data_IF_803868841358
#
_entry.id   IF_803868841358
#
_cell.length_a   1.000
_cell.length_b   1.000
_cell.length_c   1.000
_cell.angle_alpha   90.00
_cell.angle_beta   90.00
_cell.angle_gamma   90.00
#
_symmetry.space_group_name_H-M   'P 1'
#
loop_
_entity.id
_entity.type
_entity.pdbx_description
1 polymer ?
#
# COMPACT_ATOMS: atom_id res chain seq x y z
N UNK A 1 1.11 15.09 5.26
CA UNK A 1 0.31 15.73 4.39
C UNK A 1 -1.46 15.35 5.01
N UNK A 2 -2.22 15.82 5.44
CA UNK A 2 -3.62 15.72 5.52
C UNK A 2 -4.64 14.80 4.87
N UNK A 3 -4.21 13.40 4.73
CA UNK A 3 -4.78 12.25 3.90
C UNK A 3 -6.04 11.78 5.21
N UNK A 4 -7.17 12.19 4.40
CA UNK A 4 -8.22 11.73 4.66
C UNK A 4 -8.09 10.09 4.52
N UNK A 5 -8.78 9.25 5.38
CA UNK A 5 -9.44 7.80 4.90
C UNK A 5 -10.16 7.61 3.39
N UNK A 6 -10.99 8.59 3.13
CA UNK A 6 -11.48 8.80 1.75
C UNK A 6 -10.69 8.87 0.42
N UNK A 7 -9.77 9.06 0.89
CA UNK A 7 -8.59 9.86 -0.20
C UNK A 7 -7.58 8.22 0.03
N UNK A 8 -7.33 7.56 1.10
CA UNK A 8 -6.70 6.65 1.34
C UNK A 8 -7.45 5.50 0.82
N UNK A 9 -8.46 5.62 0.87
CA UNK A 9 -9.26 4.35 0.23
C UNK A 9 -9.33 4.76 -1.37
N UNK A 10 -9.26 5.57 -1.73
CA UNK A 10 -9.79 5.64 -3.21
C UNK A 10 -8.21 5.27 -4.11
N UNK A 11 -6.69 5.80 -3.56
CA UNK A 11 -5.70 5.35 -3.75
C UNK A 11 -5.47 3.82 -3.88
N UNK A 12 -6.20 3.60 -2.51
CA UNK A 12 -5.77 1.74 -2.11
C UNK A 12 -6.54 1.41 -3.45
N UNK A 13 -7.99 1.56 -3.74
CA UNK A 13 -8.47 0.62 -4.82
C UNK A 13 -8.28 1.18 -6.28
N UNK A 14 -7.69 2.29 -6.88
CA UNK A 14 -6.91 2.62 -8.26
C UNK A 14 -5.83 2.19 -8.09
N UNK A 15 -4.99 1.51 -6.84
CA UNK A 15 -3.85 0.59 -6.98
C UNK A 15 -4.46 -1.22 -7.00
N UNK A 16 -5.13 -1.35 -6.09
CA UNK A 16 -5.50 -2.66 -6.57
C UNK A 16 -6.09 -3.05 -7.81
N UNK A 17 -7.10 -2.20 -8.40
CA UNK A 17 -7.57 -2.12 -10.01
C UNK A 17 -6.68 -2.32 -10.95
N UNK A 18 -5.09 -1.79 -10.55
CA UNK A 18 -4.27 -1.87 -11.69
C UNK A 18 -3.59 -3.49 -11.52
N UNK A 19 -3.28 -4.42 -10.18
CA UNK A 19 -2.87 -4.64 -9.78
C UNK A 19 -3.70 -6.45 -10.13
N UNK A 20 -4.67 -6.26 -10.18
CA UNK A 20 -5.71 -7.60 -10.37
C UNK A 20 -5.59 -8.38 -9.17
N UNK A 21 -5.73 -8.09 -8.10
CA UNK A 21 -6.11 -8.89 -6.59
C UNK A 21 -6.49 -10.07 -7.13
N UNK A 22 -6.38 -11.35 -6.45
CA UNK A 22 -7.30 -12.72 -6.34
C UNK A 22 -8.23 -12.07 -6.08
N UNK A 23 -9.06 -12.92 -6.51
CA UNK A 23 -10.89 -12.37 -6.03
C UNK A 23 -11.19 -12.33 -4.97
N UNK A 24 -12.10 -11.94 -3.85
CA UNK A 24 -12.36 -11.97 -2.65
C UNK A 24 -11.27 -10.98 -1.22
N UNK A 25 -10.54 -10.11 -2.09
CA UNK A 25 -10.07 -9.56 -1.29
C UNK A 25 -10.98 -7.96 -0.60
N UNK A 26 -10.54 -7.96 1.05
CA UNK A 26 -11.72 -6.66 1.76
C UNK A 26 -10.33 -5.97 1.88
N UNK A 27 -10.90 -4.69 1.68
CA UNK A 27 -10.25 -3.24 1.63
C UNK A 27 -10.68 -2.95 3.25
N UNK A 28 -9.76 -2.41 4.29
CA UNK A 28 -10.62 -1.41 5.55
C UNK A 28 -9.27 -0.56 5.40
N UNK A 29 -9.87 0.84 5.80
CA UNK A 29 -8.94 1.85 5.73
C UNK A 29 -9.58 3.02 7.25
N UNK A 30 -8.82 2.89 8.02
CA UNK A 30 -8.99 3.64 9.38
C UNK A 30 -8.02 4.75 9.58
N UNK A 31 -8.73 5.62 10.26
CA UNK A 31 -8.14 7.24 10.43
C UNK A 31 -7.78 6.90 12.07
N UNK A 32 -6.58 7.47 12.64
CA UNK A 32 -6.29 7.60 14.29
C UNK A 32 -7.18 8.13 14.88
N UNK A 33 -7.40 8.07 16.02
CA UNK A 33 -6.39 7.56 17.14
C UNK A 33 -6.49 5.72 17.15
N UNK A 34 -5.36 5.04 17.04
CA UNK A 34 -5.34 3.90 17.38
C UNK A 34 -4.52 3.98 18.60
N UNK A 35 -5.15 4.71 19.67
CA UNK A 35 -4.62 3.87 20.98
C UNK A 35 -5.89 2.78 21.81
N UNK A 36 -6.52 2.32 20.67
CA UNK A 36 -7.62 1.34 21.06
C UNK A 36 -6.51 -0.24 20.61
N UNK A 37 -7.19 -0.85 21.98
CA UNK A 37 -6.62 -2.83 21.27
C UNK A 37 -7.08 -2.55 19.53
N UNK A 38 -6.11 -3.37 18.89
CA UNK A 38 -5.95 -3.54 17.29
C UNK A 38 -7.70 -4.30 16.90
N UNK A 39 -8.16 -4.23 15.80
CA UNK A 39 -9.32 -4.44 16.00
C UNK A 39 -9.05 -6.02 15.21
N UNK A 40 -9.94 -6.98 16.55
CA UNK A 40 -10.44 -8.28 16.52
C UNK A 40 -10.85 -8.48 15.29
N UNK A 41 -9.73 -8.84 14.35
CA UNK A 41 -10.12 -10.09 13.28
C UNK A 41 -11.09 -11.23 13.60
N UNK A 42 -12.08 -11.20 13.72
CA UNK A 42 -13.17 -12.51 13.95
C UNK A 42 -13.00 -13.50 12.43
N UNK A 43 -11.72 -14.41 12.40
CA UNK A 43 -10.74 -14.83 11.76
C UNK A 43 -10.00 -16.00 12.05
N UNK A 44 -10.44 -17.21 12.95
CA UNK A 44 -9.61 -17.94 13.08
C UNK A 44 -8.19 -17.73 13.12
N UNK A 45 -6.99 -18.71 13.77
CA UNK A 45 -5.67 -18.17 14.14
C UNK A 45 -4.88 -19.07 13.03
N UNK A 46 -5.23 -18.00 11.64
CA UNK A 46 -3.88 -18.21 10.82
C UNK A 46 -3.28 -17.24 11.16
N UNK A 47 -1.76 -17.33 11.00
CA UNK A 47 -0.70 -16.68 11.41
C UNK A 47 -0.49 -15.61 10.50
N UNK A 48 -0.70 -14.39 12.06
CA UNK A 48 -0.73 -13.00 10.87
C UNK A 48 0.96 -12.69 11.68
N UNK A 49 1.42 -12.67 10.15
CA UNK A 49 2.62 -12.26 10.65
C UNK A 49 2.73 -10.39 10.60
N UNK A 50 2.14 -9.99 11.96
CA UNK A 50 2.92 -8.64 12.02
C UNK A 50 3.91 -8.09 12.32
N UNK A 51 4.12 -7.55 10.81
CA UNK A 51 6.27 -6.91 11.14
C UNK A 51 5.46 -5.80 11.81
N UNK A 52 5.12 -5.45 12.56
CA UNK A 52 4.89 -4.33 13.52
C UNK A 52 6.82 -3.85 13.75
N UNK A 53 7.70 -3.04 13.20
CA UNK A 53 8.63 -2.61 13.26
C UNK A 53 9.02 -2.05 14.74
N UNK A 54 8.60 -2.72 15.87
CA UNK A 54 9.20 -1.91 17.14
C UNK A 54 10.31 -0.95 16.61
N UNK A 55 10.31 -0.10 16.61
CA UNK A 55 11.60 0.96 16.35
C UNK A 55 11.37 1.32 17.96
N UNK A 56 11.91 0.71 19.03
CA UNK A 56 12.40 1.05 20.22
C UNK A 56 13.40 2.08 20.10
N UNK A 57 13.48 2.78 19.63
CA UNK A 57 13.83 4.43 19.34
C UNK A 57 13.44 5.42 20.35
N UNK A 58 13.75 5.90 21.58
CA UNK A 58 13.43 7.13 22.30
C UNK A 58 13.26 8.65 20.88
N UNK A 59 12.63 8.61 20.60
CA UNK A 59 11.63 9.44 19.11
C UNK A 59 10.43 10.27 20.16
N UNK A 60 11.63 11.14 21.01
CA UNK A 60 10.41 12.38 21.62
C UNK A 60 9.41 13.03 20.49
N UNK A 61 9.04 12.79 19.66
CA UNK A 61 8.24 12.72 18.61
C UNK A 61 7.55 11.69 18.02
N UNK A 62 6.31 11.76 18.53
CA UNK A 62 5.14 10.47 18.21
C UNK A 62 5.09 11.27 16.54
N UNK A 63 5.12 10.29 15.61
CA UNK A 63 4.80 10.47 14.12
C UNK A 63 3.65 10.28 14.25
N UNK A 64 2.21 11.74 13.73
CA UNK A 64 1.38 10.98 13.85
C UNK A 64 0.81 10.40 12.15
N UNK A 65 0.47 9.05 12.39
CA UNK A 65 -0.34 8.94 11.68
C UNK A 65 -1.56 9.81 11.69
N UNK A 66 -1.85 9.44 9.72
CA UNK A 66 -2.68 9.79 9.44
C UNK A 66 -3.65 9.01 8.76
N UNK A 67 -3.61 7.53 8.60
CA UNK A 67 -3.79 6.99 7.66
C UNK A 67 -3.27 5.36 8.18
N UNK A 68 -4.23 4.42 8.59
CA UNK A 68 -3.84 2.55 7.81
C UNK A 68 -4.76 2.43 7.20
N UNK A 69 -3.75 1.23 6.15
CA UNK A 69 -4.83 1.03 5.70
C UNK A 69 -4.54 -0.56 5.23
N UNK A 70 -5.47 -1.63 5.53
CA UNK A 70 -5.71 -3.00 5.83
C UNK A 70 -6.15 -3.99 4.99
N UNK A 71 -5.70 -4.81 3.76
CA UNK A 71 -5.89 -5.21 2.85
C UNK A 71 -6.12 -6.66 3.15
N UNK A 72 -7.36 -7.60 3.35
CA UNK A 72 -7.21 -9.11 3.90
C UNK A 72 -7.45 -9.86 2.66
N UNK A 73 -7.25 -11.26 2.51
CA UNK A 73 -7.07 -11.48 1.21
C UNK A 73 -7.64 -13.08 1.75
N UNK A 74 -8.31 -14.10 1.23
CA UNK A 74 -9.48 -15.11 1.28
C UNK A 74 -8.55 -16.25 1.93
N UNK A 75 -7.39 -16.18 1.80
CA UNK A 75 -6.95 -17.47 3.08
C UNK A 75 -6.61 -16.47 4.19
N UNK A 76 -7.48 -15.61 4.67
CA UNK A 76 -7.25 -15.37 5.59
C UNK A 76 -5.71 -14.31 6.25
N UNK A 77 -4.99 -14.80 5.38
CA UNK A 77 -3.90 -13.28 5.64
C UNK A 77 -4.23 -11.96 5.38
N UNK A 78 -3.46 -11.05 5.65
CA UNK A 78 -3.63 -9.63 5.69
C UNK A 78 -2.29 -8.93 5.72
N UNK A 79 -2.60 -7.47 4.93
CA UNK A 79 -1.22 -6.75 5.45
C UNK A 79 -1.65 -5.10 5.74
N UNK A 80 -1.55 -4.62 6.37
CA UNK A 80 -1.02 -3.56 6.65
C UNK A 80 -0.42 -2.61 6.24
N UNK A 81 -0.47 -1.15 5.92
CA UNK A 81 0.51 -0.23 5.48
C UNK A 81 0.02 1.20 6.29
N UNK A 82 0.94 1.45 7.08
CA UNK A 82 0.90 3.02 7.98
C UNK A 82 1.46 4.37 7.49
N UNK A 83 0.54 5.23 6.89
CA UNK A 83 0.68 6.75 6.24
C UNK A 83 1.19 7.67 7.11
N UNK A 84 1.98 8.35 7.28
CA UNK A 84 2.48 9.64 8.22
C UNK A 84 2.93 10.55 7.71
N UNK A 85 2.23 11.76 8.30
CA UNK A 85 2.01 13.23 8.04
C UNK A 85 3.31 13.56 7.94
N UNK A 86 4.32 12.84 8.23
CA UNK A 86 5.51 13.54 7.26
C UNK A 86 5.96 13.27 5.92
N UNK A 87 5.19 12.55 5.28
CA UNK A 87 5.55 11.95 4.04
C UNK A 87 4.37 12.95 3.02
N UNK A 88 5.03 12.76 1.88
CA UNK A 88 3.98 13.82 0.45
C UNK A 88 2.71 13.14 0.16
N UNK A 89 2.01 13.36 -0.46
CA UNK A 89 0.98 12.53 -1.40
C UNK A 89 1.68 11.72 -1.78
N UNK A 90 2.57 12.13 -2.65
CA UNK A 90 3.60 10.96 -3.64
C UNK A 90 4.04 9.96 -3.68
N UNK A 91 4.99 10.25 -2.19
CA UNK A 91 5.66 9.31 -1.51
C UNK A 91 4.73 8.32 -0.51
N UNK A 92 3.18 8.79 -0.04
CA UNK A 92 2.76 7.81 0.76
C UNK A 92 1.92 6.93 -0.66
N UNK A 93 1.17 7.87 -1.58
CA UNK A 93 1.18 6.55 -2.40
C UNK A 93 1.81 5.72 -3.16
N UNK A 94 3.01 5.95 -3.16
CA UNK A 94 4.28 5.20 -3.66
C UNK A 94 4.83 4.25 -2.66
N UNK A 95 4.31 4.30 -1.19
CA UNK A 95 4.28 3.45 0.02
C UNK A 95 3.72 2.43 -0.04
N UNK A 96 2.11 2.89 -0.03
CA UNK A 96 0.63 2.05 -0.54
C UNK A 96 0.82 1.29 -1.37
N UNK A 97 1.55 1.59 -2.88
CA UNK A 97 1.34 0.89 -3.88
C UNK A 97 2.62 -0.22 -3.89
N UNK A 98 3.58 -0.05 -3.25
CA UNK A 98 4.62 -0.78 -3.31
C UNK A 98 4.20 -2.22 -2.71
N UNK A 99 3.85 -1.78 -1.05
CA UNK A 99 3.41 -2.87 -0.41
C UNK A 99 1.97 -3.70 -0.30
N UNK A 100 0.79 -3.04 -1.64
CA UNK A 100 -0.12 -3.54 -1.77
C UNK A 100 0.63 -4.67 -2.86
N UNK A 101 1.89 -4.06 -4.03
CA UNK A 101 2.60 -4.77 -5.20
C UNK A 101 3.21 -6.22 -4.61
N UNK A 102 3.40 -5.89 -3.87
CA UNK A 102 4.52 -7.07 -3.12
C UNK A 102 3.80 -8.06 -2.62
N UNK A 103 2.56 -7.90 -1.99
CA UNK A 103 1.53 -8.57 -1.73
C UNK A 103 0.98 -9.06 -2.30
N UNK A 104 0.19 -8.74 -3.60
CA UNK A 104 -0.56 -8.70 -4.67
C UNK A 104 0.26 -10.27 -5.35
N UNK A 105 1.69 -9.61 -5.52
CA UNK A 105 2.91 -10.54 -6.09
C UNK A 105 3.24 -11.93 -5.48
N UNK A 106 2.92 -11.33 -4.57
CA UNK A 106 2.67 -13.55 -3.35
C UNK A 106 2.05 -14.04 -3.77
N UNK A 107 0.93 -13.82 -3.64
CA UNK A 107 -0.91 -14.38 -3.33
C UNK A 107 -0.89 -14.91 -5.33
N UNK A 108 -0.02 -14.05 -6.15
CA UNK A 108 -0.33 -14.11 -7.54
C UNK A 108 0.82 -15.55 -8.46
N UNK A 109 1.65 -16.15 -7.03
CA UNK A 109 2.60 -16.36 -7.51
C UNK A 109 4.01 -16.34 -8.09
N UNK A 110 4.28 -14.87 -8.28
CA UNK A 110 5.08 -13.89 -8.86
C UNK A 110 4.90 -13.33 -10.11
N UNK A 111 3.83 -13.24 -10.65
CA UNK A 111 3.00 -12.31 -12.17
C UNK A 111 2.77 -10.72 -11.84
N UNK A 112 4.02 -10.41 -12.87
CA UNK A 112 4.51 -9.01 -13.15
C UNK A 112 3.30 -8.40 -13.09
N UNK A 113 2.86 -7.61 -11.99
CA UNK A 113 1.77 -6.86 -11.65
C UNK A 113 2.33 -5.62 -10.87
N UNK A 114 2.14 -4.32 -11.14
CA UNK A 114 1.42 -4.21 -13.48
C UNK A 114 2.54 -4.24 -13.71
N UNK A 115 2.25 -4.63 -14.94
CA UNK A 115 3.13 -5.18 -16.01
C UNK A 115 4.16 -4.12 -16.41
N UNK A 116 5.22 -4.06 -16.75
CA UNK A 116 6.27 -3.20 -17.31
C UNK A 116 5.98 -3.18 -18.72
N UNK A 117 5.37 -2.27 -19.53
CA UNK A 117 5.13 -1.76 -20.98
C UNK A 117 6.01 -2.37 -21.59
N UNK A 118 5.91 -3.25 -22.51
CA UNK A 118 6.90 -3.94 -23.45
C UNK A 118 8.04 -4.77 -23.06
N UNK A 119 8.08 -4.88 -22.02
CA UNK A 119 8.68 -5.94 -21.02
C UNK A 119 8.14 -7.26 -20.23
N UNK A 120 8.73 -7.79 -19.49
CA UNK A 120 8.30 -9.32 -18.66
C UNK A 120 8.77 -8.88 -17.63
N UNK A 121 8.98 -7.60 -16.93
CA UNK A 121 8.69 -7.53 -15.27
C UNK A 121 7.91 -6.85 -14.66
N UNK A 122 7.68 -6.54 -12.95
CA UNK A 122 7.05 -5.79 -13.23
C UNK A 122 7.41 -4.45 -13.00
N UNK A 123 6.21 -3.20 -13.04
CA UNK A 123 7.09 -1.54 -12.96
C UNK A 123 6.93 -1.44 -11.19
N UNK A 124 7.97 -0.88 -11.25
CA UNK A 124 8.23 -0.57 -9.80
C UNK A 124 7.52 1.06 -9.02
N UNK A 125 6.70 0.87 -8.14
CA UNK A 125 6.59 2.13 -7.81
C UNK A 125 7.76 3.16 -7.33
N UNK A 126 8.17 4.18 -7.60
CA UNK A 126 8.34 5.54 -7.68
C UNK A 126 7.82 6.90 -7.71
N UNK A 127 8.47 7.94 -6.82
CA UNK A 127 7.79 9.34 -7.18
C UNK A 127 8.93 9.74 -8.48
N UNK A 128 8.27 10.31 -9.60
CA UNK A 128 8.78 10.86 -10.56
C UNK A 128 8.45 12.80 -10.91
N UNK A 129 9.10 13.23 -11.04
CA UNK A 129 8.95 15.05 -10.46
C UNK A 129 7.76 15.32 -10.14
N UNK A 130 7.73 14.38 -8.53
CA UNK A 130 7.00 14.53 -7.73
C UNK A 130 5.73 14.29 -7.51
N UNK A 131 5.09 12.72 -8.53
CA UNK A 131 3.92 12.71 -9.23
C UNK A 131 4.44 11.00 -8.68
N UNK A 132 3.84 10.41 -8.02
CA UNK A 132 3.67 8.60 -7.61
C UNK A 132 3.64 7.90 -9.06
N UNK A 133 4.47 7.58 -9.95
CA UNK A 133 4.62 6.69 -10.98
C UNK A 133 4.88 4.96 -10.54
N UNK A 134 4.06 4.33 -11.71
CA UNK A 134 4.88 3.21 -12.25
C UNK A 134 6.42 3.51 -13.06
N UNK A 135 7.15 2.65 -12.78
CA UNK A 135 8.62 2.87 -13.27
C UNK A 135 9.55 1.62 -13.60
N UNK A 136 9.72 1.76 -15.05
CA UNK A 136 10.92 0.27 -15.45
C UNK A 136 11.94 0.40 -14.38
N UNK A 137 12.12 -0.45 -14.20
CA UNK A 137 13.45 -1.17 -13.59
C UNK A 137 14.33 -1.05 -14.43
N UNK A 138 14.52 -1.09 -15.24
CA UNK A 138 15.57 -1.21 -16.18
C UNK A 138 15.97 0.36 -17.01
N UNK A 139 15.30 1.42 -16.34
CA UNK A 139 15.71 2.85 -16.87
C UNK A 139 15.54 3.09 -17.78
N UNK A 140 14.41 2.17 -18.87
CA UNK A 140 14.01 2.98 -20.32
C UNK A 140 13.41 4.61 -20.22
N UNK A 141 12.93 5.06 -18.69
CA UNK A 141 12.19 6.42 -18.37
C UNK A 141 10.71 6.08 -19.04
N UNK A 142 10.26 5.03 -19.29
CA UNK A 142 8.55 4.45 -19.49
C UNK A 142 8.26 4.69 -18.04
N UNK A 143 7.54 5.59 -17.76
CA UNK A 143 6.28 5.61 -16.27
C UNK A 143 5.18 5.91 -16.70
N UNK A 144 4.37 5.85 -15.90
CA UNK A 144 3.15 6.07 -15.63
C UNK A 144 2.72 6.66 -14.59
N UNK A 145 1.47 7.42 -14.29
CA UNK A 145 0.93 7.37 -13.39
C UNK A 145 0.25 6.56 -12.56
N UNK A 146 -0.01 6.37 -10.91
CA UNK A 146 -0.49 5.48 -10.18
C UNK A 146 -2.23 5.45 -10.45
N UNK A 147 -2.21 6.90 -9.70
CA UNK A 147 -3.59 7.59 -9.41
C UNK A 147 -3.67 7.75 -10.73
N UNK A 148 -5.09 7.14 -11.49
CA UNK A 148 -5.67 7.26 -12.94
C UNK A 148 -6.73 8.68 -12.84
N UNK A 149 -7.12 8.83 -11.79
CA UNK A 149 -8.26 10.23 -11.59
C UNK A 149 -7.88 11.15 -10.65
N UNK A 150 -8.16 12.67 -11.79
CA UNK A 150 -7.29 13.62 -10.70
C UNK A 150 -8.26 13.75 -9.17
N UNK A 151 -7.29 13.68 -8.35
CA UNK A 151 -8.00 14.24 -6.83
C UNK A 151 -8.54 15.64 -7.12
#
# INVERSE_FOLDING_TARGET
MDATATSVRRWAEDILGQLAPPPGCTLTVAEPPFGGPAPTFEGSPGFTSRLAVDWDADLKDPLHLDASVVVGFPDGSAVGVELTEAMTEAEAVVTLADQLQDTVMEHTHGAPVPPCPGHGHPAVAAVVDGVASWTCPDGDGAHRPILTGRG
#
